data_IF_580189236648
#
_entry.id   IF_580189236648
#
_cell.length_a   1.000
_cell.length_b   1.000
_cell.length_c   1.000
_cell.angle_alpha   90.00
_cell.angle_beta   90.00
_cell.angle_gamma   90.00
#
_symmetry.space_group_name_H-M   'P 1'
#
loop_
_entity.id
_entity.type
_entity.pdbx_description
1 polymer ?
#
# COMPACT_ATOMS: atom_id res chain seq x y z
N UNK A 1 15.02 -16.05 -33.02
CA UNK A 1 14.39 -15.70 -32.02
C UNK A 1 14.48 -16.29 -30.58
N UNK A 2 15.61 -16.01 -30.08
CA UNK A 2 15.76 -16.86 -28.73
C UNK A 2 14.29 -16.96 -28.08
N UNK A 3 13.99 -18.43 -28.13
CA UNK A 3 12.82 -18.37 -27.11
C UNK A 3 12.88 -18.54 -25.65
N UNK A 4 12.30 -17.21 -25.29
CA UNK A 4 12.59 -16.91 -23.77
C UNK A 4 11.25 -17.82 -23.42
N UNK A 5 12.62 -18.82 -22.34
CA UNK A 5 11.77 -19.68 -21.18
C UNK A 5 10.79 -19.09 -20.47
N UNK A 6 9.99 -19.05 -19.97
CA UNK A 6 9.13 -18.73 -19.03
C UNK A 6 9.58 -18.85 -17.45
N UNK A 7 10.12 -17.78 -16.83
CA UNK A 7 10.56 -18.04 -15.80
C UNK A 7 9.25 -18.74 -14.68
N UNK A 8 9.87 -19.71 -13.66
CA UNK A 8 9.11 -20.61 -13.24
C UNK A 8 8.99 -19.96 -12.16
N UNK A 9 8.05 -20.03 -11.07
CA UNK A 9 8.28 -19.56 -9.59
C UNK A 9 9.60 -20.47 -8.89
N UNK A 10 9.61 -21.64 -8.99
CA UNK A 10 10.58 -22.09 -8.43
C UNK A 10 11.53 -21.73 -8.71
N UNK A 11 12.39 -21.53 -9.77
CA UNK A 11 13.61 -21.09 -10.40
C UNK A 11 13.43 -19.07 -9.70
N UNK A 12 12.37 -18.77 -9.50
CA UNK A 12 12.60 -17.11 -9.31
C UNK A 12 12.95 -17.43 -7.43
N UNK A 13 12.61 -18.38 -7.12
CA UNK A 13 12.96 -18.55 -5.75
C UNK A 13 13.89 -18.74 -5.48
N UNK A 14 14.97 -19.58 -6.52
CA UNK A 14 16.04 -20.14 -6.34
C UNK A 14 16.93 -18.76 -6.64
N UNK A 15 16.31 -18.22 -7.43
CA UNK A 15 17.23 -16.95 -7.80
C UNK A 15 17.13 -16.04 -6.22
N UNK A 16 16.41 -15.55 -5.79
CA UNK A 16 15.60 -14.80 -4.41
C UNK A 16 17.16 -15.19 -3.48
N UNK A 17 16.90 -16.23 -3.33
CA UNK A 17 18.02 -17.30 -2.07
C UNK A 17 19.40 -17.14 -2.53
N UNK A 18 19.69 -17.77 -3.81
CA UNK A 18 20.96 -16.79 -4.56
C UNK A 18 21.40 -15.69 -4.45
N UNK A 19 20.62 -14.36 -4.47
CA UNK A 19 20.71 -12.96 -4.36
C UNK A 19 20.68 -12.54 -2.66
N UNK A 20 20.23 -13.80 -1.66
CA UNK A 20 19.98 -13.13 -0.58
C UNK A 20 20.99 -11.82 0.11
N UNK A 21 22.20 -11.89 -0.02
CA UNK A 21 23.38 -11.31 0.22
C UNK A 21 22.73 -9.43 0.07
N UNK A 22 22.07 -9.16 -1.59
CA UNK A 22 22.35 -7.99 -1.95
C UNK A 22 21.69 -7.27 -1.09
N UNK A 23 20.61 -7.28 -0.36
CA UNK A 23 19.94 -6.45 0.48
C UNK A 23 18.83 -7.07 1.59
N UNK A 24 19.05 -6.36 2.21
CA UNK A 24 18.13 -6.81 3.92
C UNK A 24 16.74 -7.55 3.67
N UNK A 25 15.92 -6.72 2.28
CA UNK A 25 14.83 -6.90 2.19
C UNK A 25 14.67 -8.37 1.77
N UNK A 26 15.32 -8.77 0.89
CA UNK A 26 16.48 -9.83 -0.22
C UNK A 26 16.40 -11.46 0.99
N UNK A 27 17.05 -10.45 2.12
CA UNK A 27 17.56 -11.76 3.26
C UNK A 27 16.37 -12.16 4.18
N UNK A 28 15.29 -11.08 4.20
CA UNK A 28 13.79 -11.24 5.24
C UNK A 28 12.88 -11.92 4.01
N UNK A 29 12.97 -11.93 3.37
CA UNK A 29 11.85 -12.69 2.21
C UNK A 29 12.37 -14.40 1.54
N UNK A 30 13.94 -14.21 1.81
CA UNK A 30 14.66 -15.60 1.72
C UNK A 30 14.26 -16.07 2.74
N UNK A 31 14.33 -15.92 3.63
CA UNK A 31 14.55 -16.24 5.21
C UNK A 31 12.82 -16.85 5.28
N UNK A 32 11.99 -15.99 5.17
CA UNK A 32 10.18 -16.35 5.11
C UNK A 32 9.76 -17.58 4.32
N UNK A 33 10.35 -17.62 3.27
CA UNK A 33 10.10 -18.99 2.15
C UNK A 33 10.98 -19.57 2.94
N UNK A 34 12.17 -19.86 3.46
CA UNK A 34 12.87 -20.99 3.88
C UNK A 34 11.65 -21.92 4.80
N UNK A 35 11.69 -20.88 5.59
CA UNK A 35 10.33 -21.14 6.74
C UNK A 35 9.06 -21.11 6.86
N UNK A 36 8.52 -21.21 5.59
CA UNK A 36 7.41 -21.37 4.87
C UNK A 36 6.18 -20.14 5.43
N UNK A 37 6.44 -19.29 6.18
CA UNK A 37 6.03 -18.22 6.21
C UNK A 37 5.43 -17.15 5.46
N UNK A 38 6.41 -17.08 4.22
CA UNK A 38 5.81 -16.34 2.81
C UNK A 38 5.51 -17.09 1.85
N UNK A 39 4.45 -17.02 0.90
CA UNK A 39 4.03 -17.93 0.35
C UNK A 39 3.65 -17.12 -0.86
N UNK A 40 3.58 -17.66 -2.44
CA UNK A 40 3.58 -16.67 -3.19
C UNK A 40 1.79 -16.25 -3.25
N UNK A 41 1.40 -15.13 -4.16
CA UNK A 41 0.23 -14.56 -4.24
C UNK A 41 -0.80 -15.31 -5.40
N UNK A 42 -0.19 -15.54 -6.20
CA UNK A 42 -0.18 -15.90 -7.65
C UNK A 42 0.51 -16.97 -8.57
N UNK A 43 0.25 -17.82 -9.34
CA UNK A 43 1.34 -18.98 -10.47
C UNK A 43 2.40 -18.24 -11.44
N UNK A 44 1.40 -17.09 -11.86
CA UNK A 44 2.70 -16.32 -12.79
C UNK A 44 3.29 -14.99 -12.58
N UNK A 45 4.06 -14.66 -12.54
CA UNK A 45 4.59 -13.16 -12.42
C UNK A 45 3.97 -11.97 -13.51
N UNK A 46 3.41 -11.15 -12.75
CA UNK A 46 2.88 -9.94 -13.51
C UNK A 46 4.68 -9.48 -14.19
N UNK A 47 4.32 -8.87 -15.34
CA UNK A 47 5.17 -8.58 -16.11
C UNK A 47 4.91 -7.16 -17.06
N UNK A 48 5.90 -6.06 -17.16
CA UNK A 48 6.21 -5.02 -17.09
C UNK A 48 7.46 -4.26 -17.26
N UNK A 49 7.36 -2.94 -18.08
CA UNK A 49 8.66 -2.66 -18.70
C UNK A 49 9.44 -1.87 -17.63
N UNK A 50 10.55 -2.01 -17.45
CA UNK A 50 11.06 -0.80 -16.15
C UNK A 50 10.74 0.34 -15.73
N UNK A 51 10.77 0.88 -16.96
CA UNK A 51 10.29 2.28 -16.86
C UNK A 51 8.90 2.81 -16.30
N UNK A 52 7.87 1.97 -16.76
CA UNK A 52 6.28 1.87 -16.16
C UNK A 52 6.30 1.62 -14.54
N UNK A 53 7.21 0.19 -14.44
CA UNK A 53 7.39 0.25 -12.83
C UNK A 53 8.05 1.45 -12.26
N UNK A 54 8.71 1.66 -12.38
CA UNK A 54 9.53 3.05 -11.94
C UNK A 54 8.57 4.09 -11.80
N UNK A 55 7.49 4.31 -13.19
CA UNK A 55 6.52 5.76 -12.65
C UNK A 55 6.06 5.11 -11.68
N UNK A 56 5.32 4.36 -11.98
CA UNK A 56 4.24 3.31 -10.65
C UNK A 56 4.50 3.21 -9.49
N UNK A 57 5.79 2.96 -8.97
CA UNK A 57 6.08 3.04 -7.73
C UNK A 57 7.04 3.99 -7.13
N UNK A 58 7.24 5.19 -7.93
CA UNK A 58 7.94 6.19 -7.81
C UNK A 58 6.55 7.20 -7.11
N UNK A 59 5.28 7.23 -7.61
CA UNK A 59 4.16 7.33 -7.47
C UNK A 59 3.73 6.86 -6.35
N UNK A 60 3.46 5.87 -5.80
CA UNK A 60 3.40 4.98 -4.90
C UNK A 60 4.37 5.19 -3.55
N UNK A 61 5.50 5.57 -4.18
CA UNK A 61 6.22 5.75 -2.62
C UNK A 61 5.77 7.36 -2.09
N UNK A 62 5.37 7.89 -3.31
CA UNK A 62 5.17 9.34 -2.82
C UNK A 62 3.29 9.24 -1.90
N UNK A 63 2.83 8.72 -2.65
CA UNK A 63 1.29 8.39 -1.75
C UNK A 63 1.01 7.19 -0.24
N UNK A 64 2.38 6.33 -0.41
CA UNK A 64 2.08 5.36 1.10
C UNK A 64 3.21 6.63 1.94
N UNK A 65 4.33 7.16 1.68
CA UNK A 65 5.10 8.49 3.05
C UNK A 65 4.07 9.54 3.04
N UNK A 66 2.96 9.91 2.24
CA UNK A 66 1.89 10.89 2.53
C UNK A 66 1.19 10.05 3.51
N UNK A 67 0.81 9.48 3.53
CA UNK A 67 0.02 8.23 4.31
C UNK A 67 0.80 7.26 5.75
N UNK A 68 2.45 8.15 5.92
CA UNK A 68 2.54 7.51 7.14
C UNK A 68 3.41 5.84 7.30
N UNK A 69 2.80 5.07 5.95
CA UNK A 69 3.03 3.76 5.88
C UNK A 69 4.68 3.79 5.19
N UNK A 70 5.56 2.77 5.67
CA UNK A 70 6.91 3.28 5.57
C UNK A 70 6.88 1.49 4.94
N UNK A 71 7.36 1.45 3.76
CA UNK A 71 7.79 0.63 3.05
C UNK A 71 9.02 0.32 2.77
N UNK A 72 9.70 -0.45 2.94
CA UNK A 72 11.21 -1.19 3.13
C UNK A 72 11.92 -1.94 1.84
N UNK A 73 12.89 -1.56 1.89
CA UNK A 73 13.52 -1.20 0.46
C UNK A 73 13.06 -0.59 -0.87
N UNK A 74 11.98 -0.37 -1.20
CA UNK A 74 11.54 0.15 -1.92
C UNK A 74 12.46 1.66 -2.80
N UNK A 75 13.07 2.26 -1.75
CA UNK A 75 14.15 3.05 -3.03
C UNK A 75 15.05 2.31 -3.86
N UNK A 76 16.11 1.22 -2.78
CA UNK A 76 16.66 0.54 -3.50
C UNK A 76 16.23 0.04 -4.65
N UNK A 77 15.10 -0.36 -4.88
CA UNK A 77 14.28 -1.15 -6.14
C UNK A 77 14.46 0.45 -7.08
N UNK A 78 14.05 1.46 -6.67
CA UNK A 78 13.55 2.57 -7.83
C UNK A 78 14.97 3.02 -8.12
N UNK A 79 15.96 2.88 -7.30
CA UNK A 79 17.03 3.02 -8.31
C UNK A 79 18.02 1.86 -9.66
N UNK A 80 17.60 0.59 -9.05
CA UNK A 80 18.04 -0.62 -9.63
C UNK A 80 17.28 -0.53 -10.91
N UNK A 81 16.08 -0.24 -10.80
CA UNK A 81 14.88 0.19 -12.13
C UNK A 81 15.80 1.22 -12.98
N UNK A 82 15.87 2.32 -12.38
CA UNK A 82 16.56 3.58 -13.08
C UNK A 82 17.71 3.23 -13.90
N UNK A 83 18.92 2.48 -13.49
CA UNK A 83 19.40 1.97 -13.93
C UNK A 83 19.33 0.69 -15.18
N UNK A 84 18.36 0.18 -15.19
CA UNK A 84 17.93 -0.76 -16.25
C UNK A 84 17.29 0.24 -17.21
N UNK A 85 17.40 -0.35 -18.80
CA UNK A 85 16.91 0.55 -20.36
C UNK A 85 15.70 0.38 -20.14
N UNK A 86 14.68 1.25 -20.81
CA UNK A 86 13.46 1.43 -19.98
C UNK A 86 12.45 0.67 -20.50
N UNK A 87 12.70 -0.27 -21.87
CA UNK A 87 11.99 -1.03 -22.18
C UNK A 87 12.32 -2.50 -21.65
N UNK A 88 13.21 -2.77 -20.70
CA UNK A 88 13.62 -3.72 -19.94
C UNK A 88 12.60 -4.50 -19.90
N UNK A 89 12.11 -5.93 -19.80
CA UNK A 89 10.88 -6.63 -19.22
C UNK A 89 11.51 -7.06 -17.93
N UNK A 90 10.47 -6.57 -16.92
CA UNK A 90 10.68 -6.79 -15.46
C UNK A 90 9.34 -7.78 -15.02
N UNK A 91 10.02 -8.55 -14.15
CA UNK A 91 8.91 -10.16 -13.64
C UNK A 91 8.41 -9.66 -12.38
N UNK A 92 7.57 -9.31 -11.72
CA UNK A 92 6.99 -9.26 -10.34
C UNK A 92 6.61 -9.97 -9.96
N UNK A 93 7.27 -10.38 -9.16
CA UNK A 93 6.90 -11.79 -8.05
C UNK A 93 6.00 -11.25 -6.84
N UNK A 94 5.09 -11.63 -6.12
CA UNK A 94 4.44 -11.45 -4.43
C UNK A 94 4.40 -12.24 -4.03
N UNK A 95 4.52 -12.12 -2.77
CA UNK A 95 4.39 -13.04 -1.71
C UNK A 95 3.66 -12.37 -0.38
N UNK A 96 3.28 -13.23 -0.03
CA UNK A 96 2.10 -13.02 1.49
C UNK A 96 2.56 -13.33 2.58
N UNK A 97 3.40 -12.89 4.32
CA UNK A 97 3.33 -13.42 4.88
C UNK A 97 2.57 -12.86 6.09
N UNK A 98 2.47 -13.15 7.41
CA UNK A 98 0.96 -12.78 8.24
C UNK A 98 0.77 -11.12 8.63
N UNK A 99 2.03 -10.73 8.57
CA UNK A 99 2.29 -8.90 8.67
C UNK A 99 2.86 -8.17 7.44
N UNK A 100 2.96 -8.85 6.71
CA UNK A 100 3.94 -8.41 5.58
C UNK A 100 3.54 -9.02 3.87
N UNK A 101 3.87 -7.92 3.04
CA UNK A 101 3.84 -8.49 1.99
C UNK A 101 4.98 -8.03 1.41
N UNK A 102 5.70 -8.75 0.43
CA UNK A 102 6.85 -8.66 -0.40
C UNK A 102 6.80 -8.53 -1.74
N UNK A 103 7.59 -7.98 -2.77
CA UNK A 103 7.56 -7.89 -4.05
C UNK A 103 8.40 -8.34 -4.61
N UNK A 104 9.18 -9.13 -5.05
CA UNK A 104 10.23 -9.19 -5.93
C UNK A 104 10.39 -8.97 -7.13
N UNK A 105 11.65 -8.31 -7.78
CA UNK A 105 11.40 -7.75 -9.48
C UNK A 105 12.67 -8.55 -9.74
N UNK A 106 12.38 -9.17 -10.79
CA UNK A 106 13.60 -9.94 -11.80
C UNK A 106 13.77 -9.01 -13.21
N UNK A 107 14.90 -9.07 -13.52
CA UNK A 107 15.09 -8.84 -14.79
C UNK A 107 14.83 -9.89 -16.20
N UNK A 108 13.82 -10.15 -17.23
CA UNK A 108 13.07 -11.05 -17.66
C UNK A 108 14.68 -11.68 -18.31
N UNK A 109 15.17 -10.63 -19.30
CA UNK A 109 16.29 -11.49 -20.11
C UNK A 109 17.11 -12.15 -19.62
N UNK A 110 17.77 -11.62 -18.86
CA UNK A 110 19.55 -12.15 -17.82
C UNK A 110 19.12 -12.87 -16.50
N UNK A 111 17.47 -12.92 -15.83
CA UNK A 111 17.11 -13.10 -14.50
C UNK A 111 18.25 -12.91 -13.54
N UNK A 112 18.36 -11.49 -13.72
CA UNK A 112 19.11 -10.30 -12.61
C UNK A 112 17.94 -10.49 -11.80
N UNK A 113 18.25 -10.38 -10.46
CA UNK A 113 17.61 -9.69 -9.44
C UNK A 113 17.54 -8.60 -9.34
N UNK A 114 16.65 -7.42 -9.37
CA UNK A 114 16.72 -6.20 -9.04
C UNK A 114 17.02 -5.66 -7.04
N UNK A 115 15.94 -6.85 -7.03
CA UNK A 115 15.39 -6.16 -5.26
C UNK A 115 14.69 -6.73 -5.46
N UNK A 116 14.23 -6.56 -3.84
CA UNK A 116 12.68 -6.95 -3.27
C UNK A 116 12.36 -5.75 -2.12
N UNK A 117 10.94 -5.12 -2.39
CA UNK A 117 10.35 -4.28 -1.23
C UNK A 117 9.43 -5.11 0.14
N UNK A 118 9.52 -4.39 1.21
CA UNK A 118 8.60 -5.27 2.23
C UNK A 118 7.50 -4.19 2.46
N UNK A 119 6.27 -4.33 1.97
CA UNK A 119 4.93 -3.68 2.87
C UNK A 119 4.42 -3.90 3.82
N UNK A 120 4.84 -3.43 4.93
CA UNK A 120 4.09 -3.67 6.28
C UNK A 120 2.15 -4.03 6.60
N UNK A 121 1.92 -4.68 6.66
CA UNK A 121 0.27 -4.67 6.83
C UNK A 121 0.19 -4.64 8.19
N UNK A 122 -1.40 -3.83 8.19
CA UNK A 122 -1.33 -3.14 9.61
C UNK A 122 -1.97 -4.25 10.03
N UNK A 123 -1.93 -4.29 11.63
CA UNK A 123 -2.33 -5.52 12.25
C UNK A 123 -3.82 -5.89 11.85
N UNK A 124 -4.10 -7.21 10.99
CA UNK A 124 -5.45 -7.64 11.61
C UNK A 124 -6.25 -7.55 12.99
N UNK A 125 -5.47 -7.13 13.70
CA UNK A 125 -6.35 -7.73 15.46
C UNK A 125 -6.76 -6.06 16.08
N UNK A 126 -5.95 -5.14 14.96
CA UNK A 126 -6.62 -3.57 14.97
C UNK A 126 -7.80 -3.22 13.88
N UNK A 127 -8.44 -4.32 13.70
CA UNK A 127 -10.23 -3.47 13.14
C UNK A 127 -10.71 -3.76 14.19
N UNK A 128 -10.42 -2.82 15.32
CA UNK A 128 -11.46 -1.65 15.88
C UNK A 128 -12.70 -1.54 14.96
N UNK A 129 -13.68 -2.49 16.01
CA UNK A 129 -14.86 -2.36 15.48
C UNK A 129 -15.11 -1.35 15.16
N UNK A 130 -15.96 -1.66 13.49
CA UNK A 130 -16.57 -0.63 13.17
C UNK A 130 -18.37 -1.04 13.74
N UNK A 131 -18.13 -0.20 15.43
CA UNK A 131 -19.39 0.11 15.68
C UNK A 131 -19.90 1.12 15.05
N UNK A 132 -20.85 0.47 14.18
CA UNK A 132 -22.32 1.22 13.73
C UNK A 132 -23.10 2.11 14.71
N UNK A 133 -22.35 3.17 15.21
CA UNK A 133 -23.09 4.13 16.43
C UNK A 133 -24.48 4.37 15.26
N UNK A 134 -25.91 3.67 15.04
CA UNK A 134 -27.06 3.86 15.04
C UNK A 134 -27.07 4.82 15.84
N UNK A 135 -27.06 5.68 16.01
CA UNK A 135 -28.11 6.99 16.28
C UNK A 135 -29.42 6.55 15.82
N UNK A 136 -29.98 6.04 16.35
CA UNK A 136 -31.57 6.18 15.73
C UNK A 136 -32.01 7.39 15.06
N UNK A 137 -32.86 7.73 14.77
CA UNK A 137 -33.48 8.88 14.61
C UNK A 137 -34.89 8.50 15.13
N UNK A 138 -35.06 9.15 16.27
CA UNK A 138 -36.54 8.87 16.96
C UNK A 138 -37.26 9.67 16.04
N UNK A 139 -38.15 8.60 15.37
CA UNK A 139 -39.36 8.95 14.60
C UNK A 139 -40.26 9.54 14.81
N UNK A 140 -41.01 11.17 14.63
CA UNK A 140 -41.96 12.25 15.20
C UNK A 140 -43.08 11.09 15.10
N UNK A 141 -43.45 10.46 16.20
CA UNK A 141 -45.16 10.48 16.46
C UNK A 141 -45.87 11.84 16.40
N UNK A 142 -46.68 11.43 15.69
CA UNK A 142 -48.19 12.42 15.83
C UNK A 142 -48.01 13.77 16.44
N UNK A 143 -48.16 15.04 16.02
CA UNK A 143 -48.59 16.01 16.56
C UNK A 143 -50.10 16.01 16.90
N UNK A 144 -50.50 16.70 18.20
CA UNK A 144 -51.52 16.97 18.38
C UNK A 144 -50.80 18.69 18.78
N UNK A 145 -52.36 19.69 18.03
CA UNK A 145 -52.74 20.45 18.07
C UNK A 145 -52.56 20.97 19.61
N UNK A 146 -52.05 22.33 19.90
CA UNK A 146 -52.45 23.39 21.26
C UNK A 146 -52.12 24.38 20.85
N UNK A 147 -53.24 25.26 20.40
CA UNK A 147 -52.48 26.87 20.32
C UNK A 147 -52.74 27.63 21.93
N UNK A 148 -51.67 28.80 22.15
CA UNK A 148 -51.85 29.97 23.11
C UNK A 148 -50.22 30.72 22.42
N UNK A 149 -51.26 32.16 21.76
CA UNK A 149 -50.96 33.19 22.12
C UNK A 149 -50.23 33.35 23.46
N UNK A 150 -48.97 34.67 23.38
CA UNK A 150 -49.42 35.44 22.76
C UNK A 150 -47.97 36.52 23.59
N UNK A 151 -47.74 37.60 22.47
CA UNK A 151 -46.53 38.75 22.63
C UNK A 151 -45.66 38.91 22.87
N UNK A 152 -44.73 39.74 22.38
CA UNK A 152 -43.66 40.37 23.14
C UNK A 152 -42.32 40.46 22.63
N UNK A 153 -42.42 42.29 21.41
CA UNK A 153 -41.56 43.01 21.46
C UNK A 153 -39.88 42.57 21.41
N UNK A 154 -39.59 42.90 19.92
CA UNK A 154 -38.80 43.82 19.71
C UNK A 154 -37.37 43.98 20.04
N UNK A 155 -36.39 44.36 18.87
CA UNK A 155 -35.00 45.38 19.26
C UNK A 155 -34.01 44.42 20.00
N UNK A 156 -32.96 44.77 19.54
CA UNK A 156 -31.92 45.54 18.01
C UNK A 156 -30.71 45.23 18.71
N UNK A 157 -29.68 45.09 17.50
CA UNK A 157 -28.33 45.52 16.80
C UNK A 157 -27.45 44.67 17.86
N UNK A 158 -26.72 44.25 16.56
CA UNK A 158 -25.10 44.67 15.81
C UNK A 158 -24.39 45.32 17.28
N UNK A 159 -23.07 44.91 17.04
CA UNK A 159 -22.12 44.64 17.55
C UNK A 159 -20.58 45.99 17.51
N UNK A 160 -20.18 46.00 18.99
CA UNK A 160 -18.89 46.71 19.01
C UNK A 160 -17.64 45.78 19.94
N UNK A 161 -16.61 45.88 19.42
CA UNK A 161 -14.98 45.91 19.31
C UNK A 161 -14.38 46.98 19.83
N UNK A 162 -12.99 47.20 19.78
CA UNK A 162 -12.03 47.72 20.76
C UNK A 162 -11.33 46.77 22.13
N UNK A 163 -9.85 46.39 22.66
CA UNK A 163 -9.20 47.23 21.39
C UNK A 163 -7.56 46.88 22.92
N UNK A 164 -6.44 46.31 22.03
CA UNK A 164 -5.36 46.45 22.49
C UNK A 164 -4.68 47.67 23.47
N UNK A 165 -3.78 47.13 25.02
CA UNK A 165 -2.52 47.61 24.81
C UNK A 165 -1.02 48.02 23.60
#
# INVERSE_FOLDING_TARGET
MPETRPMTLPHAIQLIHADRARSPTLAALSDALTSGMAKPLGDTPGQETASDLRATFALRQRTTTAAGIQVVGLPHVLEQLAACPDDAQILLFHFGAPATLYAAFIRADDEQVLGAFALPLPDRATSTTWTTSKSSPSSNGTAPRRTCQSEGARSARCPFSSSSP
#
